data_IF_998839594059
#
_entry.id   IF_998839594059
#
_cell.length_a   1.000
_cell.length_b   1.000
_cell.length_c   1.000
_cell.angle_alpha   90.00
_cell.angle_beta   90.00
_cell.angle_gamma   90.00
#
_symmetry.space_group_name_H-M   'P 1'
#
loop_
_entity.id
_entity.type
_entity.pdbx_description
1 polymer ?
#
# COMPACT_ATOMS: atom_id res chain seq x y z
N UNK A 1 -7.66 16.38 -2.48
CA UNK A 1 -6.43 15.94 -2.66
C UNK A 1 -6.05 15.97 -4.64
N UNK A 2 -4.43 16.86 -4.95
CA UNK A 2 -4.57 16.84 -6.31
C UNK A 2 -3.41 15.26 -7.22
N UNK A 3 -3.95 14.88 -8.18
CA UNK A 3 -2.63 14.42 -9.12
C UNK A 3 -1.51 14.83 -8.97
N UNK A 4 -0.55 14.80 -7.94
CA UNK A 4 0.40 15.12 -8.55
C UNK A 4 1.31 14.24 -8.36
N UNK A 5 2.75 14.70 -8.30
CA UNK A 5 3.55 13.30 -8.78
C UNK A 5 4.39 13.05 -7.16
N UNK A 6 4.53 14.05 -6.40
CA UNK A 6 4.52 13.89 -4.72
C UNK A 6 3.40 12.78 -4.15
N UNK A 7 2.11 13.36 -4.10
CA UNK A 7 1.14 12.34 -3.61
C UNK A 7 1.26 11.23 -4.56
N UNK A 8 1.34 10.67 -5.18
CA UNK A 8 1.23 9.11 -5.96
C UNK A 8 2.81 8.27 -5.40
N UNK A 9 3.61 9.47 -5.47
CA UNK A 9 4.98 8.69 -4.72
C UNK A 9 4.60 8.09 -3.18
N UNK A 10 3.73 9.08 -2.43
CA UNK A 10 3.34 8.26 -0.95
C UNK A 10 2.53 7.50 -0.85
N UNK A 11 1.60 7.52 -2.07
CA UNK A 11 0.66 6.39 -2.01
C UNK A 11 1.16 5.45 -2.10
N UNK A 12 2.32 5.10 -3.51
CA UNK A 12 3.29 3.49 -3.45
C UNK A 12 3.99 3.43 -2.77
N UNK A 13 4.32 4.57 -1.61
CA UNK A 13 5.57 4.14 -0.84
C UNK A 13 4.96 3.84 0.83
N UNK A 14 3.25 4.21 0.78
CA UNK A 14 2.93 3.28 1.49
C UNK A 14 2.14 1.85 1.34
N UNK A 15 1.87 1.11 -0.08
CA UNK A 15 1.47 -0.02 -0.57
C UNK A 15 2.74 -1.03 -0.76
N UNK A 16 3.61 -0.37 -1.08
CA UNK A 16 4.82 -0.70 -1.17
C UNK A 16 6.13 -0.83 -0.23
N UNK A 17 5.87 0.36 0.91
CA UNK A 17 6.46 0.08 1.86
C UNK A 17 6.53 -0.79 3.05
N UNK A 18 5.24 -1.27 3.27
CA UNK A 18 5.20 -2.32 4.31
C UNK A 18 5.68 -3.09 3.01
N UNK A 19 6.26 -3.66 2.29
CA UNK A 19 7.21 -5.04 1.88
C UNK A 19 8.41 -4.48 1.42
N UNK A 20 8.78 -3.42 1.91
CA UNK A 20 10.31 -3.35 1.94
C UNK A 20 10.79 -3.38 2.71
N UNK A 21 12.74 -4.29 2.23
CA UNK A 21 13.30 -4.65 3.34
C UNK A 21 14.13 -3.62 3.46
N UNK A 22 14.62 -2.72 4.40
CA UNK A 22 15.55 -1.36 4.94
C UNK A 22 16.69 -2.50 5.55
N UNK A 23 17.73 -2.71 5.02
CA UNK A 23 19.05 -2.17 5.63
C UNK A 23 19.10 -1.32 6.59
N UNK A 24 19.66 -1.25 8.17
CA UNK A 24 19.44 -0.30 8.25
C UNK A 24 21.34 -0.09 9.09
N UNK A 25 22.45 0.02 8.97
CA UNK A 25 23.74 -0.09 9.60
C UNK A 25 23.80 1.22 10.57
N UNK A 26 24.13 0.82 11.76
CA UNK A 26 24.60 1.62 12.51
C UNK A 26 25.69 1.70 13.21
N UNK A 27 26.18 3.37 12.98
CA UNK A 27 27.39 3.08 12.93
C UNK A 27 28.01 4.15 14.40
N UNK A 28 28.83 4.22 14.78
CA UNK A 28 28.93 5.47 15.93
C UNK A 28 29.90 6.34 15.35
N UNK A 29 29.32 7.84 15.36
CA UNK A 29 30.39 9.09 14.87
C UNK A 29 31.41 9.06 15.76
N UNK A 30 32.52 9.95 15.55
CA UNK A 30 33.41 9.98 15.99
C UNK A 30 32.72 10.80 17.80
N UNK A 31 31.63 11.65 17.68
CA UNK A 31 31.40 11.78 18.75
C UNK A 31 30.65 11.43 19.71
N UNK A 32 30.30 9.96 19.52
CA UNK A 32 29.46 9.10 20.31
C UNK A 32 27.96 9.20 19.98
N UNK A 33 27.54 9.64 19.32
CA UNK A 33 26.48 9.54 18.42
C UNK A 33 26.39 8.26 17.76
N UNK A 34 24.83 7.89 18.01
CA UNK A 34 24.57 6.75 17.06
C UNK A 34 24.19 7.27 15.42
N UNK A 35 24.79 7.04 14.21
CA UNK A 35 24.11 7.32 13.01
C UNK A 35 23.61 6.16 12.59
N UNK A 36 22.16 6.00 12.22
CA UNK A 36 21.35 5.05 11.77
C UNK A 36 21.58 5.33 10.20
N UNK A 37 22.53 4.76 9.56
CA UNK A 37 22.57 4.70 7.87
C UNK A 37 21.45 3.68 7.56
N UNK A 38 20.41 4.26 7.08
CA UNK A 38 19.45 3.47 6.78
C UNK A 38 19.42 3.58 5.28
N UNK A 39 19.75 2.26 4.38
CA UNK A 39 19.59 1.89 3.09
C UNK A 39 18.14 1.25 2.51
N UNK A 40 17.92 1.51 1.43
CA UNK A 40 16.32 0.60 1.12
C UNK A 40 17.12 -0.47 -0.10
N UNK A 41 17.11 -1.84 0.66
CA UNK A 41 18.21 -2.81 -0.20
C UNK A 41 17.44 -3.52 -1.60
N UNK A 42 16.08 -3.69 -0.80
CA UNK A 42 14.95 -4.24 -2.17
C UNK A 42 13.48 -3.99 -1.72
N UNK A 43 12.98 -3.80 -2.58
CA UNK A 43 11.71 -4.00 -3.15
C UNK A 43 11.32 -5.22 -3.83
N UNK A 44 11.03 -6.25 -2.76
CA UNK A 44 10.52 -7.35 -3.47
C UNK A 44 8.96 -7.40 -4.97
N UNK A 45 9.48 -6.69 -5.70
CA UNK A 45 7.80 -6.81 -6.91
C UNK A 45 8.34 -7.49 -7.46
N UNK A 46 7.71 -9.07 -7.61
CA UNK A 46 7.87 -9.98 -8.65
C UNK A 46 7.49 -8.79 -10.01
N UNK A 47 8.45 -8.42 -11.04
CA UNK A 47 8.84 -8.00 -12.21
C UNK A 47 8.29 -6.42 -12.14
N UNK A 48 9.26 -5.87 -10.86
CA UNK A 48 9.93 -4.24 -11.16
C UNK A 48 11.67 -4.60 -10.81
N UNK A 49 12.17 -4.31 -11.67
CA UNK A 49 13.85 -4.15 -11.91
C UNK A 49 13.68 -2.54 -11.42
N UNK A 50 14.50 -1.99 -10.53
CA UNK A 50 14.63 -0.82 -10.21
C UNK A 50 15.84 -0.13 -10.71
N UNK A 51 16.33 -0.30 -11.64
CA UNK A 51 17.06 0.70 -12.31
C UNK A 51 16.80 2.55 -12.58
N UNK A 52 16.50 3.01 -11.46
CA UNK A 52 16.14 4.18 -11.98
C UNK A 52 14.53 4.65 -11.68
N UNK A 53 14.35 4.60 -10.27
CA UNK A 53 12.92 4.80 -9.18
C UNK A 53 11.55 5.49 -9.60
N UNK A 54 11.57 5.73 -11.24
CA UNK A 54 10.33 6.38 -11.84
C UNK A 54 10.17 5.67 -13.41
N UNK A 55 9.31 5.06 -13.39
CA UNK A 55 8.82 4.77 -14.76
C UNK A 55 7.82 5.53 -14.67
N UNK A 56 8.66 6.19 -16.49
CA UNK A 56 8.08 7.97 -16.71
C UNK A 56 6.85 7.69 -17.72
N UNK A 57 6.07 6.26 -17.87
CA UNK A 57 4.88 5.82 -18.38
C UNK A 57 3.84 5.05 -18.44
N UNK A 58 2.74 5.33 -19.05
CA UNK A 58 1.31 5.14 -18.74
C UNK A 58 0.84 3.95 -18.30
N UNK A 59 2.29 2.93 -18.40
CA UNK A 59 2.27 1.45 -17.89
C UNK A 59 3.01 1.60 -16.48
N UNK A 60 2.26 2.07 -15.39
CA UNK A 60 2.84 1.77 -14.11
C UNK A 60 1.51 1.90 -12.91
N UNK A 61 1.00 1.80 -12.98
CA UNK A 61 -0.48 1.67 -12.17
C UNK A 61 -0.05 0.19 -11.50
N UNK A 62 -0.22 0.24 -9.88
CA UNK A 62 -0.43 -0.77 -9.27
C UNK A 62 -1.73 -1.42 -9.70
N UNK A 63 -1.09 -2.50 -10.07
CA UNK A 63 -1.93 -3.67 -9.81
C UNK A 63 -2.44 -4.47 -8.47
N UNK A 64 -4.04 -4.31 -8.01
CA UNK A 64 -4.38 -4.52 -6.94
C UNK A 64 -5.89 -5.55 -7.04
N UNK A 65 -6.02 -6.13 -6.15
CA UNK A 65 -7.08 -6.87 -6.00
C UNK A 65 -8.18 -5.58 -5.51
N UNK A 66 -9.68 -5.94 -6.44
CA UNK A 66 -10.58 -5.68 -5.62
C UNK A 66 -10.83 -6.30 -4.91
N UNK A 67 -11.80 -5.54 -3.70
CA UNK A 67 -12.30 -5.85 -2.63
C UNK A 67 -13.09 -6.68 -2.35
N UNK A 68 -13.58 -6.78 -3.38
CA UNK A 68 -14.85 -7.42 -3.90
C UNK A 68 -14.42 -9.12 -4.26
N UNK A 69 -13.29 -9.17 -4.23
CA UNK A 69 -12.55 -10.30 -4.21
C UNK A 69 -12.06 -10.89 -3.14
N UNK A 70 -11.86 -10.37 -1.78
CA UNK A 70 -11.48 -10.65 -0.62
C UNK A 70 -12.33 -12.10 -0.30
N UNK A 71 -11.06 -13.51 0.27
CA UNK A 71 -11.75 -14.92 0.85
C UNK A 71 -11.42 -14.21 2.29
N UNK A 72 -12.34 -15.86 2.31
CA UNK A 72 -12.29 -16.23 4.06
C UNK A 72 -10.99 -16.06 4.81
N UNK A 73 -9.63 -16.48 4.42
CA UNK A 73 -8.35 -16.23 4.81
C UNK A 73 -8.00 -15.14 4.75
N UNK A 74 -8.11 -14.21 3.75
CA UNK A 74 -7.35 -13.16 3.78
C UNK A 74 -8.59 -12.35 5.00
N UNK A 75 -9.44 -12.49 5.60
CA UNK A 75 -10.41 -12.01 6.53
C UNK A 75 -9.71 -12.36 7.85
N UNK A 76 -9.77 -13.99 7.71
CA UNK A 76 -8.56 -14.41 8.94
C UNK A 76 -7.24 -13.52 9.41
N UNK A 77 -7.10 -13.20 8.01
CA UNK A 77 -5.52 -12.83 8.52
C UNK A 77 -5.89 -11.44 8.88
N UNK A 78 -6.78 -10.46 8.65
CA UNK A 78 -6.43 -9.11 9.34
C UNK A 78 -7.63 -9.27 10.53
N UNK A 79 -7.90 -10.64 10.88
CA UNK A 79 -8.01 -10.91 12.45
C UNK A 79 -9.75 -11.24 12.81
N UNK A 80 -10.29 -11.38 11.52
CA UNK A 80 -11.56 -11.42 11.68
C UNK A 80 -11.99 -13.16 11.63
N UNK A 81 -13.50 -13.23 12.66
CA UNK A 81 -13.92 -14.61 12.52
C UNK A 81 -14.23 -14.70 11.44
N UNK A 82 -15.51 -13.86 10.37
CA UNK A 82 -16.15 -14.55 9.15
C UNK A 82 -16.06 -13.17 8.25
N UNK A 83 -16.47 -13.58 6.87
CA UNK A 83 -16.11 -12.37 6.09
C UNK A 83 -17.46 -11.83 5.92
N UNK A 84 -18.58 -12.22 6.73
CA UNK A 84 -19.82 -11.27 6.57
C UNK A 84 -19.93 -10.77 7.30
N UNK A 85 -19.03 -10.27 8.77
CA UNK A 85 -19.14 -9.45 10.12
C UNK A 85 -18.06 -8.83 9.40
N UNK A 86 -16.66 -8.88 8.13
CA UNK A 86 -15.65 -8.24 7.96
C UNK A 86 -16.52 -6.79 6.72
N UNK A 87 -17.70 -7.96 5.64
CA UNK A 87 -18.09 -6.89 5.07
C UNK A 87 -18.79 -6.18 5.24
N UNK A 88 -19.76 -6.57 6.73
CA UNK A 88 -20.67 -5.74 7.09
C UNK A 88 -19.85 -4.39 7.68
N UNK A 89 -19.23 -4.80 8.07
CA UNK A 89 -18.33 -3.55 9.12
C UNK A 89 -17.85 -2.60 7.96
N UNK A 90 -17.05 -3.37 6.75
CA UNK A 90 -16.73 -2.36 6.21
C UNK A 90 -17.34 -1.61 4.93
N UNK A 91 -18.45 -2.05 5.13
CA UNK A 91 -19.75 -1.01 4.38
C UNK A 91 -19.85 0.04 4.91
N UNK A 92 -20.18 -0.52 6.24
CA UNK A 92 -20.73 0.59 7.23
C UNK A 92 -19.43 1.78 7.30
N UNK A 93 -18.37 1.54 7.12
CA UNK A 93 -16.97 2.31 7.14
C UNK A 93 -16.31 2.82 6.80
N UNK A 94 -16.55 2.31 5.04
CA UNK A 94 -15.78 2.83 3.76
C UNK A 94 -15.94 3.88 3.13
N UNK A 95 -17.05 4.99 3.21
CA UNK A 95 -17.66 6.11 3.29
C UNK A 95 -17.49 7.13 4.21
N UNK A 96 -17.47 6.91 5.31
CA UNK A 96 -17.10 7.56 6.61
C UNK A 96 -15.94 7.46 7.09
N UNK A 97 -14.69 7.23 6.17
CA UNK A 97 -13.22 7.43 6.52
C UNK A 97 -12.93 7.01 7.99
N UNK A 98 -13.56 6.06 8.40
CA UNK A 98 -13.64 5.35 9.53
C UNK A 98 -13.19 4.40 10.01
N UNK A 99 -12.51 3.16 8.76
CA UNK A 99 -12.00 2.45 8.98
C UNK A 99 -10.85 2.33 10.02
N UNK A 100 -10.40 0.98 10.52
CA UNK A 100 -9.47 1.55 11.16
C UNK A 100 -7.69 1.58 10.34
N UNK A 101 -7.11 1.99 11.13
CA UNK A 101 -5.39 2.27 9.97
C UNK A 101 -4.98 1.11 10.17
N UNK A 102 -5.22 0.06 11.23
CA UNK A 102 -5.12 -1.73 10.99
C UNK A 102 -5.93 -1.96 9.98
N UNK A 103 -7.06 -2.04 9.99
CA UNK A 103 -7.87 -2.79 8.78
C UNK A 103 -7.18 -2.11 7.22
N UNK A 104 -6.95 -0.70 7.01
CA UNK A 104 -6.86 -0.20 5.93
C UNK A 104 -5.22 -0.64 5.60
N UNK A 105 -4.41 -0.80 6.47
CA UNK A 105 -2.97 -1.38 6.38
C UNK A 105 -3.07 -3.14 6.09
N UNK A 106 -3.60 -3.53 6.75
CA UNK A 106 -3.76 -5.15 6.48
C UNK A 106 -4.50 -5.45 5.32
N UNK A 107 -4.95 -4.76 4.43
CA UNK A 107 -5.85 -4.88 3.23
C UNK A 107 -4.87 -4.28 2.18
N UNK A 108 -4.06 -3.92 2.48
CA UNK A 108 -2.83 -3.16 1.50
C UNK A 108 -1.69 -4.08 1.47
N UNK A 109 -1.09 -4.86 2.70
CA UNK A 109 -0.38 -5.79 2.45
C UNK A 109 -0.62 -6.67 2.05
N UNK A 110 -2.10 -7.16 1.98
CA UNK A 110 -2.41 -8.30 0.87
C UNK A 110 -2.87 -8.37 -0.17
N UNK A 111 -2.60 -6.41 -0.66
CA UNK A 111 -2.74 -6.30 -2.02
C UNK A 111 -4.08 -5.93 -2.89
N UNK A 112 -5.01 -5.43 -1.60
CA UNK A 112 -6.30 -5.03 -2.04
C UNK A 112 -6.28 -3.23 -2.24
N UNK A 113 -7.12 -2.62 -3.26
CA UNK A 113 -7.19 -1.51 -3.28
C UNK A 113 -7.98 -1.09 -2.41
N UNK A 114 -7.16 0.06 -1.53
CA UNK A 114 -7.73 0.61 -0.52
C UNK A 114 -8.18 2.44 -0.88
N UNK A 115 -9.23 3.01 -0.43
CA UNK A 115 -9.08 4.79 -0.29
C UNK A 115 -7.62 5.27 0.46
N UNK A 116 -7.45 5.72 -0.46
CA UNK A 116 -6.35 6.72 0.37
C UNK A 116 -5.99 8.83 0.32
N UNK A 117 -5.81 9.01 1.96
CA UNK A 117 -6.34 10.21 2.28
C UNK A 117 -7.12 10.83 1.79
N UNK A 118 -8.60 10.71 1.44
CA UNK A 118 -9.66 10.96 0.52
C UNK A 118 -9.84 10.98 -0.32
N UNK A 119 -9.18 10.24 -1.11
CA UNK A 119 -9.38 9.35 -2.72
C UNK A 119 -9.97 8.15 -2.56
N UNK A 120 -11.00 7.87 -2.98
CA UNK A 120 -11.47 7.13 -3.43
C UNK A 120 -10.64 5.71 -4.34
N UNK A 121 -11.55 4.86 -3.95
CA UNK A 121 -10.68 3.54 -5.47
C UNK A 121 -10.77 4.03 -6.85
N UNK A 122 -12.20 4.77 -6.84
CA UNK A 122 -12.11 4.80 -8.17
C UNK A 122 -11.11 6.06 -8.30
N UNK A 123 -11.41 7.43 -7.97
CA UNK A 123 -10.34 8.05 -8.11
C UNK A 123 -8.64 7.99 -8.26
N UNK A 124 -8.30 7.32 -7.26
CA UNK A 124 -6.71 6.07 -7.89
C UNK A 124 -6.88 5.61 -9.47
N UNK A 125 -8.10 5.31 -9.34
CA UNK A 125 -7.87 4.72 -11.37
C UNK A 125 -8.24 5.66 -12.00
N UNK A 126 -8.79 6.75 -11.75
CA UNK A 126 -8.86 7.48 -12.78
C UNK A 126 -7.74 8.30 -12.54
N UNK A 127 -6.66 8.67 -11.94
CA UNK A 127 -5.37 9.09 -12.13
C UNK A 127 -4.08 8.15 -12.40
N UNK A 128 -4.86 7.28 -13.22
CA UNK A 128 -3.85 6.18 -13.14
C UNK A 128 -2.44 5.57 -12.41
N UNK A 129 -3.07 5.54 -10.67
CA UNK A 129 -2.14 5.30 -10.02
C UNK A 129 -2.15 3.96 -9.70
N UNK A 130 -3.87 3.12 -9.96
CA UNK A 130 -3.90 1.79 -9.75
C UNK A 130 -4.52 1.27 -10.84
N UNK A 131 -4.40 -0.48 -10.83
CA UNK A 131 -5.26 -1.02 -12.06
C UNK A 131 -6.13 -1.99 -11.11
N UNK A 132 -7.39 -2.31 -11.34
CA UNK A 132 -7.56 -3.50 -10.86
C UNK A 132 -7.46 -4.86 -11.66
N UNK A 133 -6.79 -5.84 -10.82
CA UNK A 133 -6.93 -6.96 -11.22
C UNK A 133 -8.53 -7.99 -11.91
N UNK A 134 -8.70 -7.87 -13.31
CA UNK A 134 -9.31 -9.04 -13.27
C UNK A 134 -9.43 -9.95 -12.85
N UNK A 135 -10.38 -10.88 -12.55
CA UNK A 135 -10.17 -12.20 -12.12
C UNK A 135 -9.04 -12.78 -12.50
#
# INVERSE_FOLDING_TARGET
>A
MENTKENRLKFYAQHLGQNMIIDSDCFRSENGNDIIHTTLVSVSLKGIECDGWIPVTEHTALELKPISLITAEDVQELGWSDIDSFKKYYNSKKDKGCLFAVDIDGLRQLGFATSWNGLSVRKLQEYGWIKLKSE
#
